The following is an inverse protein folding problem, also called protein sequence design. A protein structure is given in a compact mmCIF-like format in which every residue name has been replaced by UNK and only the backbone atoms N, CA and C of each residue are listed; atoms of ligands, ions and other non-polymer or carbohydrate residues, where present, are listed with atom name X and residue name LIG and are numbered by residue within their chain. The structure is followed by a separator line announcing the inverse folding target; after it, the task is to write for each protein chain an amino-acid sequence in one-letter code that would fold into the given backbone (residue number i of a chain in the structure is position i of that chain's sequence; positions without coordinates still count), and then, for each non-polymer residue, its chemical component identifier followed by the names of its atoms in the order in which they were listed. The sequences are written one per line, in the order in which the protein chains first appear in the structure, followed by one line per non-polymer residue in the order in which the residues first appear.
data_IF_273644003012
#
_entry.id   IF_273644003012
#
_cell.length_a   1.000
_cell.length_b   1.000
_cell.length_c   1.000
_cell.angle_alpha   90.00
_cell.angle_beta   90.00
_cell.angle_gamma   90.00
#
_symmetry.space_group_name_H-M   'P 1'
#
loop_
_entity.id
_entity.type
_entity.pdbx_description
1 polymer ?
#
# COMPACT_ATOMS: atom_id res chain seq x y z
N UNK A 1 -43.68 -24.28 -40.06
CA UNK A 1 -42.19 -23.09 -40.49
C UNK A 1 -42.15 -23.26 -39.10
N UNK A 2 -40.94 -23.49 -38.20
CA UNK A 2 -40.47 -23.45 -37.46
C UNK A 2 -39.51 -22.96 -36.89
N UNK A 3 -39.46 -21.67 -36.18
CA UNK A 3 -38.10 -20.97 -36.38
C UNK A 3 -37.65 -21.75 -35.15
N UNK A 4 -36.16 -21.96 -34.76
CA UNK A 4 -35.68 -22.68 -33.66
C UNK A 4 -34.72 -21.53 -32.79
N UNK A 5 -34.86 -21.15 -31.70
CA UNK A 5 -34.36 -20.56 -30.53
C UNK A 5 -33.00 -21.44 -29.98
N UNK A 6 -32.14 -21.03 -30.11
CA UNK A 6 -30.98 -21.25 -29.86
C UNK A 6 -30.69 -20.74 -28.40
N UNK A 7 -30.61 -21.50 -27.35
CA UNK A 7 -30.05 -21.11 -26.01
C UNK A 7 -28.95 -20.81 -26.08
N UNK A 8 -27.96 -19.09 -25.87
CA UNK A 8 -26.95 -19.48 -25.43
C UNK A 8 -26.90 -19.68 -23.80
N UNK A 9 -26.01 -20.49 -23.32
CA UNK A 9 -25.75 -20.72 -22.17
C UNK A 9 -24.55 -19.91 -21.43
N UNK A 10 -24.61 -18.74 -21.13
CA UNK A 10 -23.66 -18.50 -20.36
C UNK A 10 -22.67 -19.42 -19.23
N UNK A 11 -21.22 -19.66 -19.83
CA UNK A 11 -20.95 -20.39 -18.80
C UNK A 11 -19.96 -19.27 -17.80
N UNK A 12 -20.96 -19.76 -16.77
CA UNK A 12 -20.27 -19.26 -15.28
C UNK A 12 -18.79 -19.52 -15.16
N UNK A 13 -17.26 -18.55 -15.41
CA UNK A 13 -16.33 -19.17 -15.44
C UNK A 13 -16.23 -19.08 -13.70
N UNK A 14 -16.48 -20.53 -12.97
CA UNK A 14 -16.31 -20.85 -11.84
C UNK A 14 -14.45 -20.79 -11.85
N UNK A 15 -14.14 -19.18 -10.95
CA UNK A 15 -12.46 -18.55 -10.49
C UNK A 15 -12.45 -20.02 -9.50
N UNK A 16 -11.49 -21.11 -9.68
CA UNK A 16 -10.74 -21.80 -8.98
C UNK A 16 -10.13 -21.18 -8.02
N UNK A 17 -10.63 -21.35 -6.63
CA UNK A 17 -10.10 -21.15 -5.37
C UNK A 17 -8.61 -21.78 -5.42
N UNK A 18 -7.65 -21.76 -6.01
CA UNK A 18 -6.16 -22.29 -5.61
C UNK A 18 -5.36 -21.43 -4.38
N UNK A 19 -5.17 -22.18 -3.52
CA UNK A 19 -4.42 -21.28 -2.62
C UNK A 19 -3.42 -20.68 -2.80
N UNK A 20 -2.74 -19.45 -3.17
CA UNK A 20 -1.56 -19.08 -3.67
C UNK A 20 -0.32 -19.77 -3.04
N UNK A 21 0.55 -20.50 -3.99
CA UNK A 21 1.86 -21.06 -3.53
C UNK A 21 2.34 -20.13 -3.25
N UNK A 22 2.63 -20.21 -1.84
CA UNK A 22 3.76 -19.65 -0.49
C UNK A 22 5.04 -19.32 -1.49
N UNK A 23 5.04 -18.24 -1.96
CA UNK A 23 6.22 -17.82 -2.70
C UNK A 23 7.75 -17.94 -1.98
N UNK A 24 9.05 -17.35 -2.40
CA UNK A 24 10.23 -17.50 -0.99
C UNK A 24 10.04 -16.06 -0.02
N UNK A 25 10.26 -16.42 0.98
CA UNK A 25 10.72 -15.36 1.83
C UNK A 25 11.62 -13.74 0.62
N UNK A 26 10.33 -12.44 0.54
CA UNK A 26 11.55 -12.02 0.18
C UNK A 26 11.69 -10.97 1.14
N UNK A 27 12.95 -9.85 0.65
CA UNK A 27 14.03 -9.12 1.47
C UNK A 27 13.34 -7.38 1.30
N UNK A 28 12.92 -7.27 2.54
CA UNK A 28 11.71 -5.98 2.28
C UNK A 28 12.58 -4.59 3.09
N UNK A 29 12.32 -3.16 2.57
CA UNK A 29 12.57 -2.17 3.15
C UNK A 29 11.10 -1.70 3.26
N UNK A 30 10.53 -1.30 4.71
CA UNK A 30 9.31 -1.09 4.42
C UNK A 30 9.49 0.55 5.23
N UNK A 31 8.70 1.45 4.40
CA UNK A 31 8.40 2.60 4.62
C UNK A 31 6.86 2.99 4.97
N UNK A 32 7.02 3.95 6.20
CA UNK A 32 5.73 4.03 7.02
C UNK A 32 5.64 4.90 8.21
N UNK A 33 4.51 5.78 8.54
CA UNK A 33 4.66 6.60 9.59
C UNK A 33 3.77 6.22 10.89
N UNK A 34 2.37 6.94 10.24
CA UNK A 34 1.30 6.71 10.90
C UNK A 34 1.02 4.94 11.36
N UNK A 35 -0.22 5.11 12.50
CA UNK A 35 0.02 3.39 12.71
C UNK A 35 -1.18 2.52 11.91
N UNK A 36 -1.94 3.46 11.03
CA UNK A 36 -1.89 2.98 9.69
C UNK A 36 -1.71 2.18 8.86
N UNK A 37 0.16 1.97 8.96
CA UNK A 37 0.89 1.39 8.48
C UNK A 37 1.76 -0.02 9.74
N UNK A 38 0.95 0.12 10.76
CA UNK A 38 1.86 -1.11 11.57
C UNK A 38 1.03 -2.08 11.28
N UNK A 39 -0.32 -2.34 11.17
CA UNK A 39 -0.73 -3.95 10.65
C UNK A 39 0.03 -4.76 9.32
N UNK A 40 0.32 -3.45 8.49
CA UNK A 40 0.97 -3.99 7.38
C UNK A 40 2.70 -4.58 7.70
N UNK A 41 3.02 -3.92 8.49
CA UNK A 41 4.89 -4.01 8.60
C UNK A 41 4.42 -5.45 9.62
N UNK A 42 3.67 -5.72 10.74
CA UNK A 42 3.38 -6.30 11.81
C UNK A 42 3.67 -7.90 10.86
N UNK A 43 2.58 -8.07 9.73
CA UNK A 43 1.98 -9.27 8.74
C UNK A 43 3.82 -9.69 8.10
N UNK A 44 4.29 -8.33 7.34
CA UNK A 44 5.76 -8.58 6.46
C UNK A 44 6.51 -9.23 8.00
N UNK A 45 6.81 -8.12 8.57
CA UNK A 45 7.63 -9.19 10.32
C UNK A 45 7.45 -10.88 10.42
N UNK A 46 6.45 -11.33 10.13
CA UNK A 46 6.05 -12.70 10.72
C UNK A 46 5.79 -13.70 9.66
N UNK A 47 5.61 -12.46 8.11
CA UNK A 47 6.30 -13.38 6.59
C UNK A 47 7.23 -13.56 5.82
N UNK A 48 7.90 -12.34 5.81
CA UNK A 48 9.16 -11.95 5.06
C UNK A 48 10.56 -11.40 5.78
N UNK A 49 10.93 -10.78 5.16
CA UNK A 49 12.44 -10.47 6.09
C UNK A 49 12.02 -8.79 6.01
N UNK A 50 12.29 -8.26 6.93
CA UNK A 50 12.08 -6.78 7.37
C UNK A 50 13.46 -6.04 7.00
N UNK A 51 14.47 -5.75 6.46
CA UNK A 51 15.58 -5.73 6.69
C UNK A 51 15.98 -4.03 7.02
N UNK A 52 15.35 -3.28 6.73
CA UNK A 52 14.94 -1.85 7.55
C UNK A 52 13.42 -1.10 7.30
N UNK A 53 13.46 -0.45 8.31
CA UNK A 53 12.29 0.27 8.39
C UNK A 53 12.27 1.88 8.21
N UNK A 54 11.37 2.57 7.12
CA UNK A 54 11.98 3.96 6.79
C UNK A 54 10.88 4.48 7.53
N UNK A 55 10.76 5.46 8.55
CA UNK A 55 9.78 6.35 9.15
C UNK A 55 10.14 8.09 9.03
N UNK A 56 8.99 8.61 9.14
CA UNK A 56 9.44 10.46 9.44
C UNK A 56 10.41 10.62 10.53
N UNK A 57 10.85 11.20 10.50
CA UNK A 57 11.48 11.92 12.07
C UNK A 57 9.89 12.02 12.98
N UNK A 58 10.51 11.84 14.41
CA UNK A 58 9.97 12.22 15.24
C UNK A 58 9.35 14.02 15.61
N UNK A 59 8.27 13.83 15.67
CA UNK A 59 7.58 15.83 15.41
C UNK A 59 7.25 15.85 17.11
N UNK A 60 7.92 17.16 17.57
CA UNK A 60 7.42 17.62 19.07
C UNK A 60 5.87 17.88 18.74
N UNK A 61 5.31 17.08 19.53
CA UNK A 61 3.77 16.98 20.03
C UNK A 61 3.27 17.15 21.32
N UNK A 62 2.13 18.14 21.68
CA UNK A 62 1.68 18.58 22.61
C UNK A 62 2.29 18.97 23.80
N UNK A 63 1.29 19.55 25.10
CA UNK A 63 1.79 20.48 25.92
C UNK A 63 2.68 19.75 26.68
N UNK A 64 4.46 21.10 26.59
CA UNK A 64 5.91 20.59 26.92
C UNK A 64 6.38 20.07 25.26
N UNK A 65 6.29 20.18 24.41
CA UNK A 65 6.82 19.94 23.33
C UNK A 65 7.81 18.95 23.23
N UNK A 66 7.51 17.52 23.85
CA UNK A 66 8.56 16.33 23.85
C UNK A 66 7.81 15.65 22.64
N UNK A 67 9.67 15.14 21.71
CA UNK A 67 9.76 15.07 20.51
C UNK A 67 9.17 13.23 21.29
N UNK A 68 8.62 12.52 20.30
CA UNK A 68 7.58 11.58 20.59
C UNK A 68 7.73 10.61 19.24
N UNK A 69 8.44 9.57 18.92
CA UNK A 69 8.55 8.95 17.58
C UNK A 69 7.58 8.70 16.95
N UNK A 70 7.13 8.46 15.28
CA UNK A 70 6.19 8.08 15.32
C UNK A 70 6.00 6.42 15.32
N UNK A 71 4.32 6.66 14.97
CA UNK A 71 3.67 5.06 15.44
C UNK A 71 5.11 3.96 15.02
N UNK A 72 4.90 3.63 13.14
CA UNK A 72 5.92 2.50 12.95
C UNK A 72 6.89 2.59 13.74
N UNK A 73 7.93 3.93 13.65
CA UNK A 73 9.14 3.54 13.99
C UNK A 73 9.46 3.18 15.49
N UNK A 74 8.59 3.44 16.76
CA UNK A 74 8.57 3.00 18.20
C UNK A 74 7.93 1.44 17.87
N UNK A 75 7.13 1.33 16.74
CA UNK A 75 6.82 -0.47 16.74
C UNK A 75 7.84 -0.86 16.47
N UNK A 76 8.91 -0.37 15.50
CA UNK A 76 10.15 -1.28 14.61
C UNK A 76 10.85 -1.36 15.47
N UNK A 77 11.08 -0.39 16.69
CA UNK A 77 12.36 -0.34 17.31
C UNK A 77 12.36 -1.67 18.16
N UNK A 78 10.61 -1.45 19.10
CA UNK A 78 10.42 -2.66 20.21
C UNK A 78 10.30 -3.84 19.74
N UNK A 79 10.07 -3.95 18.25
CA UNK A 79 10.67 -5.25 17.50
C UNK A 79 12.08 -5.48 17.12
N UNK A 80 12.86 -4.49 17.85
CA UNK A 80 14.23 -4.58 17.03
C UNK A 80 14.77 -4.63 15.41
N UNK A 81 14.16 -3.98 14.83
CA UNK A 81 14.40 -3.94 13.58
C UNK A 81 15.15 -2.71 13.44
N UNK A 82 16.20 -2.49 12.42
CA UNK A 82 16.49 -1.21 11.76
C UNK A 82 16.10 0.14 11.57
N UNK A 83 15.82 0.82 12.28
CA UNK A 83 14.78 2.42 12.41
C UNK A 83 15.79 3.44 11.65
N UNK A 84 15.64 3.79 10.17
CA UNK A 84 15.72 5.15 9.93
C UNK A 84 14.74 5.74 9.79
N UNK A 85 15.01 7.50 9.60
CA UNK A 85 14.15 8.81 9.46
C UNK A 85 14.68 9.84 9.37
N UNK A 86 15.26 9.62 7.59
CA UNK A 86 15.70 10.69 6.90
C UNK A 86 14.85 11.67 6.87
N UNK A 87 14.93 13.12 6.81
CA UNK A 87 14.06 14.44 6.95
C UNK A 87 13.76 14.26 5.44
N UNK A 88 14.29 14.13 4.50
CA UNK A 88 13.73 13.82 2.76
C UNK A 88 14.75 12.47 2.28
N UNK A 89 14.35 12.08 1.13
CA UNK A 89 14.94 11.24 0.42
C UNK A 89 16.25 11.76 -0.59
N UNK A 90 16.34 12.81 -0.92
CA UNK A 90 17.28 13.71 -2.06
C UNK A 90 18.78 13.41 -1.52
N UNK A 91 19.12 13.23 -1.26
CA UNK A 91 21.07 12.42 -1.44
C UNK A 91 21.40 11.75 -1.41
N UNK A 92 22.19 11.52 -2.17
CA UNK A 92 23.45 10.16 -2.70
C UNK A 92 23.68 9.71 -1.23
N UNK A 93 23.84 9.18 -0.34
CA UNK A 93 24.14 9.13 0.67
C UNK A 93 22.89 7.81 1.37
N UNK A 94 21.45 8.78 0.99
CA UNK A 94 20.38 7.86 1.00
C UNK A 94 20.08 6.89 0.27
N UNK A 95 20.76 7.37 -1.37
CA UNK A 95 20.80 6.23 -1.90
C UNK A 95 21.54 5.23 -1.80
N UNK A 96 22.68 5.59 -1.56
CA UNK A 96 23.28 4.58 -1.58
C UNK A 96 23.06 3.54 -0.09
N UNK A 97 22.59 3.90 0.85
CA UNK A 97 21.91 3.49 2.29
C UNK A 97 21.15 2.43 1.68
N UNK A 98 20.01 3.24 0.84
CA UNK A 98 19.18 2.27 0.50
C UNK A 98 19.39 1.05 -0.22
N UNK A 99 20.65 1.30 -1.12
CA UNK A 99 20.63 0.40 -2.17
C UNK A 99 21.67 -0.87 -1.32
N UNK A 100 22.05 -0.52 -0.04
CA UNK A 100 22.87 -1.55 0.36
C UNK A 100 22.38 -2.32 1.34
N UNK A 101 20.92 -2.28 1.84
CA UNK A 101 20.34 -3.00 1.95
C UNK A 101 19.57 -4.80 1.27
N UNK A 102 20.01 -4.01 -0.08
CA UNK A 102 19.38 -5.86 -1.15
C UNK A 102 18.60 -5.56 -1.32
N UNK A 103 17.17 -4.74 -0.71
CA UNK A 103 16.01 -5.58 -0.71
C UNK A 103 15.48 -5.89 -2.38
N UNK A 104 14.62 -7.32 -2.08
CA UNK A 104 13.49 -7.04 -3.17
C UNK A 104 12.84 -6.39 -3.62
N UNK A 105 12.00 -5.50 -2.59
CA UNK A 105 10.80 -4.90 -2.46
C UNK A 105 10.93 -3.74 -1.48
N UNK A 106 10.40 -2.53 -2.08
CA UNK A 106 9.96 -1.30 -1.36
C UNK A 106 8.58 -1.34 -0.57
N UNK A 107 8.57 -1.66 0.11
CA UNK A 107 6.69 -1.27 0.59
C UNK A 107 6.81 -0.27 1.29
N UNK A 108 5.85 0.60 0.79
CA UNK A 108 5.55 2.17 1.08
C UNK A 108 3.80 2.11 1.44
N UNK A 109 3.25 2.23 2.62
CA UNK A 109 2.16 2.61 3.11
C UNK A 109 2.38 4.15 3.87
N UNK A 110 1.52 4.74 3.91
CA UNK A 110 1.36 6.46 4.19
C UNK A 110 2.84 6.76 4.74
N UNK A 111 4.30 6.95 4.36
CA UNK A 111 5.33 7.17 4.47
C UNK A 111 5.34 8.70 4.65
N UNK A 112 4.80 9.62 3.44
CA UNK A 112 4.33 10.94 3.68
C UNK A 112 6.08 11.49 2.63
N UNK A 113 6.52 10.86 2.33
CA UNK A 113 7.70 11.40 1.78
C UNK A 113 7.51 10.93 0.00
N UNK A 114 7.55 11.68 -0.79
CA UNK A 114 7.67 11.69 -1.77
C UNK A 114 9.01 10.16 -2.75
N UNK A 115 9.39 9.46 -3.14
CA UNK A 115 10.03 8.57 -3.60
C UNK A 115 10.57 9.11 -4.69
N UNK A 116 12.05 9.91 -5.37
CA UNK A 116 12.90 10.11 -5.79
C UNK A 116 12.99 8.94 -7.30
N UNK A 117 12.62 8.91 -8.96
CA UNK A 117 12.92 8.11 -9.34
C UNK A 117 14.09 7.21 -9.38
N UNK A 118 15.16 7.62 -9.08
CA UNK A 118 16.78 7.07 -8.51
C UNK A 118 16.11 6.23 -7.54
N UNK A 119 15.24 6.69 -6.13
CA UNK A 119 15.09 4.85 -6.00
C UNK A 119 14.16 4.12 -6.03
N UNK A 120 12.88 4.84 -6.57
CA UNK A 120 12.10 3.93 -7.14
C UNK A 120 12.48 2.99 -8.06
N UNK A 121 13.55 3.36 -8.40
CA UNK A 121 14.79 2.07 -8.98
C UNK A 121 15.29 0.76 -8.62
N UNK A 122 15.39 1.64 -7.16
CA UNK A 122 16.45 0.52 -6.40
C UNK A 122 15.99 -0.97 -6.03
N UNK A 123 15.08 -1.34 -5.69
CA UNK A 123 14.53 -2.57 -5.47
C UNK A 123 14.30 -3.45 -6.43
N UNK A 124 14.54 -4.68 -6.70
CA UNK A 124 14.59 -5.55 -8.22
C UNK A 124 13.32 -5.29 -8.68
N UNK A 125 12.06 -5.71 -7.39
CA UNK A 125 10.91 -5.67 -7.92
C UNK A 125 10.07 -4.31 -8.02
N UNK A 126 10.77 -3.60 -7.57
CA UNK A 126 10.30 -2.10 -7.42
C UNK A 126 9.60 -1.79 -5.91
N UNK A 127 9.07 -0.61 -5.89
CA UNK A 127 8.64 0.19 -4.99
C UNK A 127 6.70 -0.55 -4.84
N UNK A 128 6.18 -0.75 -4.03
CA UNK A 128 5.05 -1.64 -3.81
C UNK A 128 3.95 -0.24 -2.98
N UNK A 129 2.77 0.04 -2.93
CA UNK A 129 2.29 1.06 -2.62
C UNK A 129 0.70 0.59 -2.03
N UNK A 130 0.41 0.70 -0.78
CA UNK A 130 -1.07 -0.02 -0.37
C UNK A 130 -1.64 1.36 -0.44
N UNK A 131 -2.64 2.36 -1.84
CA UNK A 131 -3.20 3.41 -1.43
C UNK A 131 -4.67 2.95 -0.70
N UNK A 132 -5.08 3.45 0.06
CA UNK A 132 -6.22 3.58 0.99
C UNK A 132 -7.49 4.25 -0.19
N UNK A 133 -7.48 3.18 -0.97
CA UNK A 133 -8.91 4.00 -2.51
C UNK A 133 -8.75 2.39 -3.56
N UNK A 134 -9.72 2.59 -3.90
CA UNK A 134 -9.94 2.01 -5.49
C UNK A 134 -9.57 2.60 -6.82
N UNK A 135 -8.22 3.11 -7.04
CA UNK A 135 -7.78 3.38 -7.54
C UNK A 135 -8.63 3.33 -8.92
N UNK A 136 -8.69 4.61 -9.95
CA UNK A 136 -7.83 5.78 -9.83
C UNK A 136 -8.87 6.97 -9.17
N UNK A 137 -9.25 6.36 -8.62
CA UNK A 137 -10.46 7.27 -7.48
C UNK A 137 -9.56 7.90 -6.90
N UNK A 138 -9.52 8.73 -6.17
CA UNK A 138 -9.49 9.15 -5.00
C UNK A 138 -7.35 9.12 -4.63
N UNK A 139 -6.92 9.58 -5.68
CA UNK A 139 -5.34 9.60 -5.78
C UNK A 139 -5.15 10.52 -4.98
N UNK A 140 -3.85 10.57 -4.04
CA UNK A 140 -3.45 12.20 -3.03
C UNK A 140 -3.54 11.54 -1.96
N UNK A 141 -3.38 12.35 -0.81
CA UNK A 141 -3.27 12.25 0.50
C UNK A 141 -4.28 12.07 1.25
N UNK A 142 -5.52 12.27 1.03
CA UNK A 142 -6.99 11.69 2.50
C UNK A 142 -8.05 11.07 1.83
N UNK A 143 -7.89 9.66 0.90
CA UNK A 143 -8.72 9.26 0.55
C UNK A 143 -10.04 8.76 1.08
N UNK A 144 -9.60 8.46 1.98
CA UNK A 144 -10.26 7.46 3.15
C UNK A 144 -11.70 8.96 3.43
N UNK A 145 -11.30 10.06 3.91
CA UNK A 145 -11.56 11.06 4.04
C UNK A 145 -12.67 11.31 3.29
N UNK A 146 -12.13 11.32 1.85
CA UNK A 146 -13.07 12.49 1.11
C UNK A 146 -14.20 11.12 0.40
N UNK A 147 -13.93 10.00 0.70
CA UNK A 147 -14.41 8.56 0.12
C UNK A 147 -15.90 9.02 1.15
N UNK A 148 -15.73 9.22 2.52
CA UNK A 148 -17.09 9.86 3.13
C UNK A 148 -17.22 10.83 3.50
N UNK A 149 -17.03 12.06 2.70
CA UNK A 149 -17.24 13.06 2.57
C UNK A 149 -18.59 13.26 0.78
N UNK A 150 -17.98 12.58 0.14
CA UNK A 150 -18.24 12.08 -1.14
C UNK A 150 -19.56 11.32 -1.17
N UNK A 151 -20.02 10.38 0.21
CA UNK A 151 -20.88 9.82 0.20
C UNK A 151 -20.75 8.14 -0.65
N UNK A 152 -19.26 7.77 -0.92
CA UNK A 152 -19.09 6.83 -1.42
C UNK A 152 -20.00 5.58 -0.75
N UNK A 153 -20.53 4.59 -1.41
CA UNK A 153 -20.90 3.48 -0.86
C UNK A 153 -19.87 2.63 -0.23
N UNK A 154 -18.82 2.65 -0.97
CA UNK A 154 -17.92 1.24 -1.19
C UNK A 154 -16.35 2.21 -1.11
N UNK A 155 -15.30 1.34 -0.56
CA UNK A 155 -13.95 2.23 -0.86
C UNK A 155 -13.06 1.04 -0.94
N UNK A 156 -11.87 0.84 -1.00
CA UNK A 156 -11.09 -0.05 -0.11
C UNK A 156 -9.55 -0.18 -0.56
N UNK A 157 -9.45 -0.69 -0.96
CA UNK A 157 -7.07 -0.75 -1.31
C UNK A 157 -6.78 -1.15 -2.65
N UNK A 158 -5.72 -0.41 -2.98
CA UNK A 158 -5.34 -0.60 -4.12
C UNK A 158 -3.43 -0.22 -4.23
N UNK A 159 -2.94 -1.70 -3.79
CA UNK A 159 -1.92 -2.40 -4.29
C UNK A 159 -1.21 -2.26 -5.79
N UNK A 160 -0.44 -1.11 -5.68
CA UNK A 160 0.21 -0.77 -6.97
C UNK A 160 1.72 -0.40 -6.70
N UNK A 161 2.19 -0.66 -8.56
CA UNK A 161 3.69 -0.15 -8.53
C UNK A 161 3.53 1.10 -8.55
N UNK A 162 4.78 1.88 -7.54
CA UNK A 162 5.04 2.98 -7.68
C UNK A 162 5.61 3.71 -8.71
N UNK A 163 5.14 4.82 -9.77
CA UNK A 163 5.89 5.70 -10.23
C UNK A 163 6.31 7.03 -9.83
N UNK A 164 7.11 7.42 -10.44
CA UNK A 164 7.01 8.92 -10.60
C UNK A 164 5.88 9.81 -10.50
N UNK A 165 4.76 9.74 -10.93
CA UNK A 165 3.52 10.83 -10.65
C UNK A 165 2.60 9.99 -9.62
N UNK A 166 2.07 10.91 -8.42
CA UNK A 166 1.23 10.98 -7.85
C UNK A 166 -0.12 9.72 -7.83
N UNK A 167 0.34 8.59 -7.15
CA UNK A 167 -0.67 7.30 -7.35
C UNK A 167 -1.19 6.85 -8.46
N UNK A 168 -0.19 7.11 -9.45
CA UNK A 168 -0.34 6.89 -10.97
C UNK A 168 -0.17 5.54 -11.30
N UNK A 169 0.84 4.67 -10.58
CA UNK A 169 1.18 3.44 -11.22
C UNK A 169 -0.16 2.77 -11.03
N UNK A 170 0.32 1.11 -12.04
CA UNK A 170 -0.48 0.38 -12.02
C UNK A 170 -0.76 -0.50 -11.39
N UNK A 171 -2.14 -0.88 -11.20
CA UNK A 171 -2.78 -2.05 -9.65
C UNK A 171 -2.04 -3.04 -10.40
N UNK A 172 -1.35 -3.91 -9.41
CA UNK A 172 -1.59 -5.36 -8.95
C UNK A 172 -2.34 -6.20 -8.46
N UNK A 173 -3.43 -5.64 -7.23
CA UNK A 173 -4.12 -5.79 -6.40
C UNK A 173 -4.91 -4.79 -5.74
N UNK A 174 -6.03 -5.33 -5.40
CA UNK A 174 -7.76 -4.91 -4.62
C UNK A 174 -8.32 -5.51 -3.61
N UNK A 175 -8.28 -4.72 -2.45
CA UNK A 175 -9.39 -5.37 -2.37
C UNK A 175 -10.33 -4.38 -1.70
N UNK A 176 -11.58 -4.54 -1.70
CA UNK A 176 -12.68 -3.62 -1.37
C UNK A 176 -13.77 -3.90 -0.43
N UNK A 177 -14.79 -2.94 0.25
CA UNK A 177 -14.90 -2.64 1.27
C UNK A 177 -16.41 -1.47 1.26
N UNK A 178 -17.70 -2.22 2.03
CA UNK A 178 -19.13 -1.25 2.00
C UNK A 178 -17.86 -0.22 3.09
N UNK A 179 -18.72 1.21 2.43
CA UNK A 179 -18.42 1.75 3.61
C UNK A 179 -20.50 2.52 4.55
N UNK A 180 -20.07 1.97 5.53
CA UNK A 180 -21.67 1.94 5.79
C UNK A 180 -22.30 3.45 6.72
N UNK A 181 -23.50 3.79 6.95
CA UNK A 181 -23.97 4.74 6.83
C UNK A 181 -23.41 4.99 8.68
N UNK A 182 -22.83 4.09 9.28
CA UNK A 182 -22.65 4.02 10.42
C UNK A 182 -20.71 4.35 10.92
N UNK A 183 -20.18 4.40 9.34
CA UNK A 183 -18.69 4.92 9.82
C UNK A 183 -18.93 6.22 9.72
N UNK A 184 -17.47 6.31 10.57
CA UNK A 184 -16.85 7.37 10.63
C UNK A 184 -15.00 7.69 9.80
N UNK A 185 -14.41 8.55 9.95
CA UNK A 185 -12.76 8.29 9.18
C UNK A 185 -12.22 7.31 10.04
N UNK A 186 -12.47 7.36 12.00
CA UNK A 186 -11.42 6.40 12.25
C UNK A 186 -12.10 5.20 12.23
N UNK A 187 -13.58 4.60 12.34
CA UNK A 187 -13.74 3.46 12.10
C UNK A 187 -13.01 2.69 10.56
N UNK A 188 -13.24 3.21 9.48
CA UNK A 188 -13.24 3.03 8.25
C UNK A 188 -11.16 3.04 8.10
N UNK A 189 -10.64 4.13 8.90
CA UNK A 189 -9.17 3.97 9.09
C UNK A 189 -8.60 2.78 9.59
N UNK A 190 -9.31 2.14 10.59
CA UNK A 190 -8.93 0.86 11.25
C UNK A 190 -9.57 -0.13 10.39
N UNK A 191 -10.35 -0.53 10.21
CA UNK A 191 -10.76 -1.06 8.72
C UNK A 191 -9.80 -1.70 7.59
N UNK A 192 -9.47 -0.05 6.74
CA UNK A 192 -8.59 -0.24 5.69
C UNK A 192 -6.99 -0.41 6.22
N UNK A 193 -6.96 -0.25 6.91
CA UNK A 193 -5.24 -0.65 7.56
C UNK A 193 -5.13 -2.22 7.81
N UNK A 194 -5.85 -2.67 8.24
CA UNK A 194 -5.90 -4.19 8.49
C UNK A 194 -6.08 -4.83 6.80
N UNK A 195 -7.27 -4.42 5.75
CA UNK A 195 -7.18 -4.24 4.61
C UNK A 195 -5.90 -4.18 3.96
N UNK A 196 -5.10 -3.50 4.20
CA UNK A 196 -4.15 -3.42 3.59
C UNK A 196 -3.16 -3.87 3.48
N UNK A 197 -2.71 -5.01 5.33
CA UNK A 197 -2.40 -5.73 5.20
C UNK A 197 -2.48 -6.76 4.36
N UNK A 198 -3.84 -7.01 4.28
CA UNK A 198 -4.58 -8.80 3.15
C UNK A 198 -3.88 -7.95 2.41
N UNK A 199 -4.08 -7.04 1.30
CA UNK A 199 -4.03 -6.75 0.15
C UNK A 199 -2.10 -7.16 -0.23
N UNK A 200 -1.62 -5.97 0.28
CA UNK A 200 -0.52 -6.32 0.29
C UNK A 200 0.59 -7.28 0.48
N UNK A 201 0.03 -8.23 1.80
CA UNK A 201 0.34 -9.64 1.94
C UNK A 201 0.34 -10.48 1.00
N UNK A 202 -1.30 -10.82 0.46
CA UNK A 202 -1.05 -11.12 -0.54
C UNK A 202 -0.21 -11.18 -1.92
N UNK A 203 0.04 -9.74 -1.97
CA UNK A 203 0.56 -9.93 -3.67
C UNK A 203 1.91 -10.07 -3.26
N UNK A 204 2.40 -9.87 -2.26
CA UNK A 204 4.27 -9.89 -1.52
C UNK A 204 4.11 -11.44 -1.59
N UNK A 205 3.23 -12.47 -0.90
CA UNK A 205 3.52 -13.86 -0.99
C UNK A 205 3.85 -14.51 -2.22
N UNK A 206 2.69 -13.92 -3.17
CA UNK A 206 2.57 -14.08 -4.38
C UNK A 206 3.94 -13.65 -5.44
N UNK A 207 4.59 -12.82 -4.99
CA UNK A 207 5.85 -12.62 -5.57
C UNK A 207 7.05 -13.23 -5.96
N UNK A 208 7.70 -13.13 -7.58
CA UNK A 208 7.46 -12.03 -8.43
C UNK A 208 5.91 -12.68 -9.39
N UNK A 209 5.36 -13.55 -9.43
CA UNK A 209 3.92 -13.88 -10.21
C UNK A 209 3.28 -12.87 -10.34
N UNK A 210 2.96 -12.25 -8.88
CA UNK A 210 1.84 -11.31 -8.66
C UNK A 210 2.09 -10.13 -9.05
N UNK A 211 2.98 -9.66 -9.97
CA UNK A 211 3.67 -8.51 -10.11
C UNK A 211 3.79 -8.65 -11.30
N UNK A 212 3.97 -9.74 -12.06
CA UNK A 212 4.05 -9.76 -13.41
C UNK A 212 3.19 -8.97 -14.34
N UNK A 213 1.93 -8.88 -13.81
CA UNK A 213 0.72 -8.53 -14.88
C UNK A 213 0.27 -7.12 -14.33
N UNK A 214 0.76 -6.18 -14.26
CA UNK A 214 0.40 -4.75 -13.37
C UNK A 214 -0.89 -4.52 -14.46
N UNK A 215 -2.28 -3.83 -13.63
CA UNK A 215 -3.29 -3.59 -14.88
C UNK A 215 -3.15 -1.75 -14.67
N UNK A 216 -2.86 -1.13 -15.79
CA UNK A 216 -2.62 0.29 -15.57
C UNK A 216 -4.06 0.91 -15.38
N UNK A 217 -4.01 1.97 -14.41
CA UNK A 217 -5.24 2.55 -14.15
C UNK A 217 -5.86 3.26 -15.19
N UNK A 218 -7.29 3.25 -15.35
CA UNK A 218 -8.31 3.57 -16.31
C UNK A 218 -8.12 5.28 -16.65
N UNK A 219 -8.32 5.61 -17.71
CA UNK A 219 -7.93 7.28 -18.00
C UNK A 219 -9.29 7.96 -17.43
N UNK A 220 -10.37 7.26 -17.19
CA UNK A 220 -11.40 7.32 -16.66
C UNK A 220 -11.85 7.81 -14.89
N UNK A 221 -12.60 8.25 -14.37
CA UNK A 221 -13.11 8.52 -13.06
C UNK A 221 -11.73 8.79 -11.90
N UNK A 222 -11.16 9.42 -12.89
CA UNK A 222 -9.34 10.15 -11.68
C UNK A 222 -10.40 11.14 -11.18
N UNK A 223 -9.82 11.21 -9.59
CA UNK A 223 -10.31 12.27 -8.85
C UNK A 223 -9.57 12.48 -7.78
N UNK A 224 -9.16 13.27 -7.13
CA UNK A 224 -8.01 13.50 -6.28
C UNK A 224 -8.21 13.84 -5.20
N UNK A 225 -7.75 13.26 -3.75
CA UNK A 225 -7.84 13.39 -2.63
C UNK A 225 -7.00 14.15 -2.12
N UNK A 226 -7.35 15.89 -2.38
CA UNK A 226 -6.93 16.90 -1.46
C UNK A 226 -6.63 16.61 -0.06
N UNK A 227 -5.11 17.14 0.94
CA UNK A 227 -5.38 16.99 1.88
C UNK A 227 -6.17 17.77 2.78
N UNK A 228 -6.93 17.68 3.61
CA UNK A 228 -8.11 17.94 4.94
C UNK A 228 -7.12 19.19 5.85
#
# INVERSE_FOLDING_TARGET
MTASHSDAKMADAEMADTPPQKGAKQRIVFMGSPAFAIPTLDHLVKTHEVCAVYSQPAKKSGRGMKTTPVPVAAYADAAGLPVFTPEHLKSAEIEAQLASHDADLFVVVAYGLLLPATILAIPRFGCLNGHASLLPRWRGAAPIQRAIQAGDSETGISAMIMETGLDTGPVVGVRQTAISKHDNAASLHDRLANLTAECLGAVIDGAPQSLASPIPQANDGIIYAAKI
#
